data_IF_856442178809
#
_entry.id   IF_856442178809
#
_cell.length_a   1.000
_cell.length_b   1.000
_cell.length_c   1.000
_cell.angle_alpha   90.00
_cell.angle_beta   90.00
_cell.angle_gamma   90.00
#
_symmetry.space_group_name_H-M   'P 1'
#
loop_
_entity.id
_entity.type
_entity.pdbx_description
1 polymer ?
#
# COMPACT_ATOMS: atom_id res chain seq x y z
N UNK A 1 -17.95 -2.80 -71.12
CA UNK A 1 -17.91 -4.05 -69.73
C UNK A 1 -19.33 -3.06 -69.14
N UNK A 2 -20.36 -3.71 -69.00
CA UNK A 2 -21.61 -3.40 -68.34
C UNK A 2 -21.62 -3.04 -66.90
N UNK A 3 -22.12 -1.68 -66.72
CA UNK A 3 -21.79 -1.09 -65.03
C UNK A 3 -22.51 -1.92 -64.15
N UNK A 4 -23.42 -2.72 -64.73
CA UNK A 4 -24.25 -3.39 -63.77
C UNK A 4 -23.32 -4.76 -63.62
N UNK A 5 -22.19 -5.84 -64.44
CA UNK A 5 -21.32 -6.41 -63.78
C UNK A 5 -20.84 -5.82 -62.70
N UNK A 6 -19.88 -4.33 -62.76
CA UNK A 6 -19.30 -3.86 -61.78
C UNK A 6 -19.54 -3.73 -60.40
N UNK A 7 -21.20 -3.19 -60.68
CA UNK A 7 -21.74 -3.53 -59.52
C UNK A 7 -21.98 -4.39 -58.70
N UNK A 8 -22.12 -5.53 -59.67
CA UNK A 8 -22.80 -6.82 -58.76
C UNK A 8 -21.72 -7.45 -58.22
N UNK A 9 -20.32 -7.53 -58.75
CA UNK A 9 -18.86 -8.03 -58.04
C UNK A 9 -18.61 -6.92 -56.55
N UNK A 10 -19.00 -5.78 -56.75
CA UNK A 10 -18.41 -4.96 -55.25
C UNK A 10 -18.56 -5.76 -54.53
N UNK A 11 -17.08 -5.92 -53.39
CA UNK A 11 -17.34 -6.66 -52.08
C UNK A 11 -18.04 -6.25 -50.89
N UNK A 12 -18.57 -5.03 -50.95
CA UNK A 12 -19.30 -3.96 -50.44
C UNK A 12 -20.72 -4.51 -50.27
N UNK A 13 -21.80 -4.44 -49.14
CA UNK A 13 -23.07 -4.32 -49.74
C UNK A 13 -24.00 -3.48 -50.56
N UNK A 14 -24.90 -3.12 -51.73
CA UNK A 14 -24.95 -2.27 -52.50
C UNK A 14 -26.52 -2.78 -52.97
N UNK A 15 -27.60 -1.58 -52.86
CA UNK A 15 -28.47 -1.57 -53.45
C UNK A 15 -28.84 -0.32 -54.39
N UNK A 16 -29.64 -0.63 -55.45
CA UNK A 16 -29.95 0.75 -56.53
C UNK A 16 -30.76 0.65 -56.11
N UNK A 17 -31.75 2.32 -56.25
CA UNK A 17 -32.80 2.91 -56.09
C UNK A 17 -33.18 3.09 -57.73
N UNK A 18 -34.71 3.00 -58.56
CA UNK A 18 -34.94 4.55 -59.57
C UNK A 18 -35.18 5.62 -58.61
N UNK A 19 -35.49 6.11 -59.77
CA UNK A 19 -36.17 7.96 -59.43
C UNK A 19 -37.44 7.93 -58.63
N UNK A 20 -38.26 6.91 -58.45
CA UNK A 20 -39.09 6.96 -57.70
C UNK A 20 -38.79 6.30 -56.56
N UNK A 21 -37.74 5.91 -55.84
CA UNK A 21 -37.89 5.35 -54.69
C UNK A 21 -38.09 3.81 -54.73
N UNK A 22 -38.26 3.00 -55.50
CA UNK A 22 -38.17 1.83 -55.56
C UNK A 22 -36.85 0.74 -55.96
N UNK A 23 -36.63 -0.08 -55.21
CA UNK A 23 -35.54 -1.10 -55.71
C UNK A 23 -35.50 -2.03 -56.66
N UNK A 24 -34.45 -1.56 -57.24
CA UNK A 24 -34.21 -1.98 -58.86
C UNK A 24 -32.77 -2.60 -58.82
N UNK A 25 -31.95 -2.90 -57.75
CA UNK A 25 -31.17 -3.58 -57.58
C UNK A 25 -30.75 -3.67 -56.28
N UNK A 26 -30.41 -4.86 -56.16
CA UNK A 26 -29.40 -5.03 -54.74
C UNK A 26 -28.34 -6.36 -55.04
N UNK A 27 -27.48 -6.37 -54.78
CA UNK A 27 -26.03 -7.59 -54.71
C UNK A 27 -25.99 -8.32 -53.89
N UNK A 28 -25.70 -9.31 -54.14
CA UNK A 28 -25.29 -10.98 -53.59
C UNK A 28 -24.76 -10.37 -52.04
N UNK A 29 -24.22 -9.58 -51.73
CA UNK A 29 -23.67 -9.39 -50.39
C UNK A 29 -24.82 -8.62 -49.55
N UNK A 30 -25.44 -7.55 -50.04
CA UNK A 30 -26.66 -7.46 -49.44
C UNK A 30 -27.78 -7.39 -48.96
N UNK A 31 -28.33 -9.21 -50.10
CA UNK A 31 -28.99 -9.98 -49.90
C UNK A 31 -28.66 -10.78 -48.82
N UNK A 32 -27.34 -11.45 -48.44
CA UNK A 32 -26.74 -12.25 -47.36
C UNK A 32 -26.57 -11.09 -46.10
N UNK A 33 -26.05 -10.01 -46.20
CA UNK A 33 -26.40 -9.92 -45.01
C UNK A 33 -27.63 -9.65 -44.36
N UNK A 34 -29.03 -8.97 -44.79
CA UNK A 34 -29.74 -8.71 -44.47
C UNK A 34 -31.15 -10.08 -44.50
N UNK A 35 -30.67 -11.18 -45.29
CA UNK A 35 -31.16 -12.87 -44.72
C UNK A 35 -31.78 -12.54 -46.06
N UNK A 36 -32.35 -11.79 -46.74
CA UNK A 36 -33.74 -11.16 -47.58
C UNK A 36 -33.17 -11.95 -49.61
N UNK A 37 -34.28 -12.82 -49.76
CA UNK A 37 -34.25 -13.03 -51.11
C UNK A 37 -34.90 -11.92 -52.14
N UNK A 38 -34.25 -11.68 -53.01
CA UNK A 38 -33.79 -10.76 -53.91
C UNK A 38 -35.36 -10.68 -54.40
N UNK A 39 -36.13 -11.49 -55.17
CA UNK A 39 -37.57 -11.66 -55.46
C UNK A 39 -38.84 -10.52 -54.25
N UNK A 40 -38.06 -10.37 -53.13
CA UNK A 40 -38.71 -9.88 -52.31
C UNK A 40 -38.44 -8.26 -51.35
N UNK A 41 -37.18 -8.30 -52.68
CA UNK A 41 -36.46 -6.80 -52.61
C UNK A 41 -37.12 -6.15 -53.65
N UNK A 42 -36.87 -6.67 -54.32
CA UNK A 42 -37.01 -5.93 -56.13
C UNK A 42 -38.60 -5.34 -55.82
N UNK A 43 -38.62 -4.28 -56.58
CA UNK A 43 -40.26 -3.61 -56.91
C UNK A 43 -40.59 -3.13 -55.35
N UNK A 44 -39.66 -3.27 -54.09
CA UNK A 44 -40.29 -2.69 -52.90
C UNK A 44 -40.06 -0.97 -53.01
N UNK A 45 -40.35 -0.17 -52.12
CA UNK A 45 -40.13 1.09 -52.15
C UNK A 45 -38.90 0.92 -50.98
N UNK A 46 -38.11 2.16 -50.48
CA UNK A 46 -36.84 2.22 -50.28
C UNK A 46 -36.98 2.35 -48.48
N UNK A 47 -38.26 2.65 -48.06
CA UNK A 47 -38.74 2.48 -47.29
C UNK A 47 -39.05 1.11 -45.98
N UNK A 48 -39.21 0.11 -46.95
CA UNK A 48 -39.18 -1.20 -46.58
C UNK A 48 -37.46 -1.84 -45.69
N UNK A 49 -36.42 -0.71 -46.48
CA UNK A 49 -35.49 -1.38 -46.43
C UNK A 49 -35.11 -0.57 -44.41
N UNK A 50 -35.78 0.01 -43.82
CA UNK A 50 -35.93 0.23 -42.87
C UNK A 50 -36.28 -0.38 -41.38
N UNK A 51 -36.96 -1.53 -42.26
CA UNK A 51 -36.58 -2.89 -41.21
C UNK A 51 -35.63 -3.64 -40.82
N UNK A 52 -33.70 -3.08 -41.83
CA UNK A 52 -32.69 -3.34 -42.19
C UNK A 52 -31.71 -2.53 -41.10
N UNK A 53 -32.70 -1.32 -40.16
CA UNK A 53 -31.29 0.05 -39.76
C UNK A 53 -32.21 -0.01 -38.86
N UNK A 54 -31.76 -0.40 -37.57
CA UNK A 54 -32.31 -0.12 -36.46
C UNK A 54 -31.94 1.25 -35.90
N UNK A 55 -30.63 2.09 -36.09
CA UNK A 55 -30.48 3.29 -36.07
C UNK A 55 -30.27 3.97 -36.99
N UNK A 56 -30.50 5.54 -37.81
CA UNK A 56 -30.09 6.67 -38.64
C UNK A 56 -30.94 6.67 -40.19
N UNK A 57 -31.77 5.56 -39.74
CA UNK A 57 -33.18 5.25 -40.97
C UNK A 57 -33.40 6.45 -41.43
N UNK A 58 -33.95 7.88 -40.85
CA UNK A 58 -34.79 8.49 -41.29
C UNK A 58 -33.48 9.60 -41.54
N UNK A 59 -32.40 9.80 -41.49
CA UNK A 59 -31.20 10.64 -42.22
C UNK A 59 -30.88 9.90 -43.41
N UNK A 60 -30.65 8.57 -43.28
CA UNK A 60 -30.60 7.62 -44.30
C UNK A 60 -31.56 8.03 -45.90
N UNK A 61 -33.01 7.89 -45.17
CA UNK A 61 -33.96 8.50 -45.99
C UNK A 61 -33.84 9.59 -46.78
N UNK A 62 -34.11 11.06 -45.64
CA UNK A 62 -33.70 12.27 -46.27
C UNK A 62 -32.23 12.04 -46.98
N UNK A 63 -30.98 11.61 -46.97
CA UNK A 63 -29.80 11.28 -47.86
C UNK A 63 -30.78 11.42 -49.33
N UNK A 64 -31.71 10.13 -49.29
CA UNK A 64 -31.90 9.32 -50.72
C UNK A 64 -33.16 10.36 -50.97
N UNK A 65 -33.76 10.85 -50.56
CA UNK A 65 -34.92 11.97 -51.38
C UNK A 65 -33.75 13.06 -51.53
N UNK A 66 -33.01 13.61 -51.17
CA UNK A 66 -31.93 14.57 -51.49
C UNK A 66 -31.45 14.09 -52.77
N UNK A 67 -31.28 12.97 -53.08
CA UNK A 67 -30.12 12.34 -53.98
C UNK A 67 -31.15 12.25 -55.13
N UNK A 68 -32.41 12.14 -55.03
CA UNK A 68 -33.46 11.96 -55.91
C UNK A 68 -33.88 13.20 -56.66
N UNK A 69 -33.90 13.98 -55.65
CA UNK A 69 -34.76 15.75 -55.93
C UNK A 69 -33.62 16.59 -56.54
N UNK A 70 -32.10 16.44 -56.35
CA UNK A 70 -31.01 17.26 -57.37
C UNK A 70 -29.30 16.94 -56.48
N UNK A 71 -29.79 17.25 -55.54
CA UNK A 71 -28.04 16.48 -54.97
C UNK A 71 -27.03 16.30 -55.81
N UNK A 72 -26.18 17.16 -56.16
CA UNK A 72 -25.04 16.22 -56.94
C UNK A 72 -24.06 16.14 -56.34
N UNK A 73 -23.50 15.72 -55.05
CA UNK A 73 -22.60 15.25 -54.39
C UNK A 73 -23.26 14.08 -53.22
N UNK A 74 -22.16 13.06 -53.24
CA UNK A 74 -22.47 11.99 -52.44
C UNK A 74 -22.74 12.46 -50.68
N UNK A 75 -23.81 11.80 -50.21
CA UNK A 75 -24.13 11.94 -48.71
C UNK A 75 -23.78 10.50 -48.12
N UNK A 76 -23.32 11.01 -47.09
CA UNK A 76 -22.53 10.07 -45.91
C UNK A 76 -23.50 10.10 -44.91
N UNK A 77 -24.28 9.09 -44.12
CA UNK A 77 -25.24 8.38 -42.70
C UNK A 77 -24.48 7.49 -41.95
N UNK A 78 -23.94 7.82 -40.96
CA UNK A 78 -23.92 7.15 -39.87
C UNK A 78 -25.30 6.30 -39.33
N UNK A 79 -25.03 4.87 -39.25
CA UNK A 79 -26.43 4.14 -38.21
C UNK A 79 -26.11 3.12 -38.07
N UNK A 80 -26.92 2.16 -37.52
CA UNK A 80 -26.46 0.66 -37.37
C UNK A 80 -27.46 -0.56 -38.01
N UNK A 81 -27.45 -0.92 -38.92
CA UNK A 81 -27.63 -2.19 -39.43
C UNK A 81 -28.48 -2.84 -38.32
N UNK A 82 -29.70 -4.11 -38.66
CA UNK A 82 -29.86 -5.51 -38.11
C UNK A 82 -29.85 -6.61 -38.84
N UNK A 83 -28.81 -7.57 -37.98
CA UNK A 83 -29.21 -8.72 -39.38
C UNK A 83 -29.63 -9.78 -38.46
N UNK A 84 -30.72 -11.02 -39.26
CA UNK A 84 -31.56 -11.91 -38.58
C UNK A 84 -30.24 -13.14 -38.11
N UNK A 85 -30.76 -13.65 -37.43
CA UNK A 85 -29.29 -14.99 -36.58
C UNK A 85 -28.79 -15.61 -37.37
N UNK A 86 -29.41 -15.96 -38.91
CA UNK A 86 -28.90 -16.75 -39.69
C UNK A 86 -27.89 -15.73 -41.07
N UNK A 87 -27.65 -15.12 -40.31
CA UNK A 87 -27.11 -13.88 -41.21
C UNK A 87 -25.36 -14.25 -40.72
N UNK A 88 -24.26 -13.92 -41.81
CA UNK A 88 -23.07 -14.32 -41.68
C UNK A 88 -22.12 -13.32 -40.86
N UNK A 89 -22.81 -12.35 -40.01
CA UNK A 89 -22.82 -10.87 -39.55
C UNK A 89 -23.16 -11.17 -38.15
N UNK A 90 -22.36 -10.04 -37.56
CA UNK A 90 -23.08 -10.00 -35.69
C UNK A 90 -24.75 -9.02 -35.94
N UNK A 91 -25.35 -9.67 -35.22
CA UNK A 91 -27.27 -9.06 -35.32
C UNK A 91 -27.33 -7.57 -34.63
N UNK A 92 -26.34 -6.88 -34.95
CA UNK A 92 -26.40 -5.50 -35.01
C UNK A 92 -24.93 -5.19 -35.31
N UNK A 93 -25.11 -4.03 -36.50
CA UNK A 93 -23.23 -3.46 -37.20
C UNK A 93 -23.36 -2.38 -37.43
N UNK A 94 -22.28 -1.80 -37.06
CA UNK A 94 -22.87 0.11 -37.19
C UNK A 94 -22.07 -0.16 -38.42
N UNK A 95 -22.24 0.80 -39.28
CA UNK A 95 -22.32 0.71 -41.02
C UNK A 95 -22.46 2.31 -41.14
N UNK A 96 -21.62 2.73 -42.47
CA UNK A 96 -21.88 3.53 -42.97
C UNK A 96 -22.17 3.82 -44.24
N UNK A 97 -23.75 4.11 -44.20
CA UNK A 97 -24.55 4.02 -45.49
C UNK A 97 -23.85 5.47 -46.40
N UNK A 98 -23.31 5.29 -48.04
CA UNK A 98 -23.11 6.34 -48.58
C UNK A 98 -23.93 6.41 -49.78
N UNK A 99 -24.74 7.35 -50.26
CA UNK A 99 -25.52 7.80 -50.86
C UNK A 99 -25.14 8.64 -51.99
N UNK A 100 -25.28 8.10 -53.35
CA UNK A 100 -24.69 8.25 -54.81
C UNK A 100 -25.80 8.12 -55.38
N UNK A 101 -26.09 9.61 -56.38
CA UNK A 101 -27.14 9.46 -57.14
C UNK A 101 -26.39 9.26 -58.57
N UNK A 102 -27.10 8.36 -59.25
CA UNK A 102 -26.42 7.52 -60.62
C UNK A 102 -27.43 9.09 -61.57
N UNK A 103 -26.55 9.12 -62.48
CA UNK A 103 -26.50 9.98 -63.61
C UNK A 103 -25.75 9.64 -64.94
N UNK A 104 -27.05 9.41 -65.90
CA UNK A 104 -26.22 9.23 -67.48
C UNK A 104 -26.68 9.73 -67.86
N UNK A 105 -25.64 10.38 -69.08
CA UNK A 105 -25.86 11.46 -69.76
C UNK A 105 -26.61 12.99 -69.52
N UNK A 106 -26.38 13.13 -68.27
CA UNK A 106 -26.56 14.08 -67.80
C UNK A 106 -28.68 13.87 -67.09
N UNK A 107 -28.63 13.08 -67.58
CA UNK A 107 -30.17 12.85 -66.97
C UNK A 107 -29.90 11.36 -65.68
N UNK A 108 -30.64 11.81 -64.58
CA UNK A 108 -30.56 11.23 -63.03
C UNK A 108 -31.71 9.75 -63.43
N UNK A 109 -31.03 8.64 -63.09
CA UNK A 109 -31.34 7.39 -63.80
C UNK A 109 -31.79 6.75 -62.07
N UNK A 110 -31.49 7.54 -61.10
CA UNK A 110 -31.68 6.63 -60.17
C UNK A 110 -30.73 7.20 -58.54
N UNK A 111 -30.52 6.41 -57.23
CA UNK A 111 -29.29 6.75 -56.28
C UNK A 111 -29.19 5.08 -56.44
N UNK A 112 -27.66 5.21 -55.95
CA UNK A 112 -26.86 3.99 -55.37
C UNK A 112 -26.73 4.34 -54.03
N UNK A 113 -27.01 2.92 -53.12
CA UNK A 113 -26.48 2.85 -51.18
C UNK A 113 -25.54 1.94 -51.62
N UNK A 114 -24.79 2.31 -51.08
CA UNK A 114 -23.25 1.34 -50.80
C UNK A 114 -23.69 1.19 -48.93
N UNK A 115 -23.33 0.28 -48.71
CA UNK A 115 -23.03 -0.21 -46.86
C UNK A 115 -21.71 -0.18 -46.71
N UNK A 116 -20.88 0.41 -45.74
CA UNK A 116 -19.82 0.11 -45.33
C UNK A 116 -19.76 -0.59 -43.80
N UNK A 117 -18.65 -1.56 -43.55
CA UNK A 117 -18.77 -1.94 -42.20
C UNK A 117 -17.71 -0.74 -41.28
N UNK A 118 -18.00 -0.07 -40.50
CA UNK A 118 -17.59 0.94 -39.50
C UNK A 118 -16.73 0.08 -38.40
N UNK A 119 -17.58 -1.07 -38.23
CA UNK A 119 -16.85 -1.89 -36.41
C UNK A 119 -15.29 -1.84 -36.13
N UNK A 120 -14.54 -1.55 -36.98
CA UNK A 120 -13.26 -1.58 -36.58
C UNK A 120 -12.49 -0.12 -36.43
N UNK A 121 -13.36 1.48 -36.90
CA UNK A 121 -13.48 2.75 -36.53
C UNK A 121 -14.28 2.84 -34.93
N UNK A 122 -15.34 2.30 -34.74
CA UNK A 122 -16.06 2.34 -33.34
C UNK A 122 -15.29 1.56 -32.72
N UNK A 123 -14.60 0.43 -32.85
CA UNK A 123 -13.96 -0.14 -31.51
C UNK A 123 -12.18 0.52 -31.16
N UNK A 124 -12.12 1.33 -32.24
CA UNK A 124 -10.71 2.07 -32.12
C UNK A 124 -10.99 2.99 -31.27
N UNK A 125 -11.82 3.84 -31.49
CA UNK A 125 -12.40 5.36 -31.29
C UNK A 125 -12.97 4.52 -29.65
N UNK A 126 -14.00 3.71 -29.22
CA UNK A 126 -14.28 3.13 -27.83
C UNK A 126 -13.02 2.92 -27.15
N UNK A 127 -11.86 1.99 -27.59
CA UNK A 127 -10.81 1.51 -27.19
C UNK A 127 -9.99 2.92 -26.66
N UNK A 128 -10.07 3.84 -27.72
CA UNK A 128 -9.05 5.07 -26.85
C UNK A 128 -9.87 6.30 -25.73
N UNK A 129 -11.11 6.03 -26.25
CA UNK A 129 -11.69 6.56 -25.41
C UNK A 129 -12.41 6.35 -23.86
N UNK A 130 -11.99 4.70 -23.91
CA UNK A 130 -11.73 3.95 -22.12
C UNK A 130 -10.37 3.88 -21.70
N UNK A 131 -9.33 3.69 -22.90
CA UNK A 131 -7.83 4.28 -22.19
C UNK A 131 -7.73 5.47 -21.56
N UNK A 132 -8.67 6.99 -22.04
CA UNK A 132 -8.34 8.44 -21.87
C UNK A 132 -9.07 8.36 -20.46
N UNK A 133 -10.85 7.64 -20.28
CA UNK A 133 -11.45 7.74 -19.00
C UNK A 133 -10.70 7.14 -18.11
N UNK A 134 -9.86 5.98 -18.06
CA UNK A 134 -9.29 5.34 -17.10
C UNK A 134 -7.86 5.96 -16.81
N UNK A 135 -7.01 6.90 -17.59
CA UNK A 135 -6.20 7.67 -17.40
C UNK A 135 -6.74 8.65 -16.55
N UNK A 136 -7.89 9.47 -16.99
CA UNK A 136 -8.35 10.47 -16.11
C UNK A 136 -8.54 10.13 -14.78
N UNK A 137 -9.30 9.34 -14.39
CA UNK A 137 -9.48 8.60 -13.06
C UNK A 137 -8.20 7.74 -12.16
N UNK A 138 -7.13 7.83 -13.01
CA UNK A 138 -6.04 7.42 -12.25
C UNK A 138 -5.50 8.71 -11.65
N UNK A 139 -5.54 9.52 -12.52
CA UNK A 139 -5.09 11.04 -12.05
C UNK A 139 -5.94 11.76 -10.94
N UNK A 140 -7.28 11.70 -10.82
CA UNK A 140 -8.30 11.92 -9.76
C UNK A 140 -8.16 11.35 -8.70
N UNK A 141 -7.12 10.54 -8.08
CA UNK A 141 -6.85 10.24 -6.97
C UNK A 141 -6.87 11.51 -5.81
N UNK A 142 -7.91 11.55 -4.66
CA UNK A 142 -7.70 12.27 -3.55
C UNK A 142 -6.21 12.12 -3.45
N UNK A 143 -5.87 13.82 -2.60
CA UNK A 143 -4.57 13.75 -1.93
C UNK A 143 -3.37 13.20 -2.94
N UNK A 144 -3.04 13.04 -3.95
CA UNK A 144 -2.67 12.72 -4.90
C UNK A 144 -2.26 13.97 -5.86
N UNK A 145 -1.40 14.53 -6.18
CA UNK A 145 -1.15 15.79 -7.03
C UNK A 145 0.11 15.40 -8.46
N UNK A 146 -0.75 15.57 -8.83
CA UNK A 146 -0.12 14.85 -10.48
C UNK A 146 0.11 16.58 -11.55
N UNK A 147 1.35 16.62 -11.78
CA UNK A 147 1.82 17.41 -13.09
C UNK A 147 2.37 17.20 -14.77
N UNK A 148 2.34 17.26 -15.34
CA UNK A 148 2.72 16.90 -16.76
C UNK A 148 3.76 17.87 -17.01
N UNK A 149 4.70 18.19 -17.09
CA UNK A 149 5.83 19.14 -17.85
C UNK A 149 6.44 18.75 -19.11
N UNK A 150 6.45 20.15 -19.50
CA UNK A 150 7.92 19.67 -21.01
C UNK A 150 8.98 19.58 -20.03
N UNK A 151 10.21 19.08 -20.81
CA UNK A 151 11.74 18.85 -20.40
C UNK A 151 12.15 20.31 -19.79
N UNK A 152 11.99 21.10 -20.05
CA UNK A 152 12.45 22.67 -19.30
C UNK A 152 11.87 22.90 -17.75
N UNK A 153 10.66 22.21 -17.65
CA UNK A 153 9.83 22.41 -16.70
C UNK A 153 8.82 23.21 -16.70
N UNK A 154 8.52 23.96 -18.27
CA UNK A 154 6.93 23.91 -18.72
C UNK A 154 5.53 23.15 -18.07
N UNK A 155 4.59 23.71 -17.72
CA UNK A 155 3.44 23.15 -17.43
C UNK A 155 2.97 23.00 -18.32
N UNK A 156 2.51 21.33 -19.02
CA UNK A 156 1.57 21.28 -19.80
C UNK A 156 0.10 20.54 -19.52
N UNK A 157 0.04 20.15 -18.35
CA UNK A 157 -1.30 19.80 -17.58
C UNK A 157 -1.08 19.27 -15.81
N UNK A 158 -2.23 19.36 -15.34
CA UNK A 158 -1.93 19.20 -13.87
C UNK A 158 -3.67 18.59 -13.78
N UNK A 159 -3.51 17.58 -12.63
CA UNK A 159 -4.65 16.72 -12.04
C UNK A 159 -5.59 17.78 -11.59
N UNK A 160 -7.08 17.53 -11.03
CA UNK A 160 -7.96 18.51 -10.05
C UNK A 160 -7.69 18.67 -8.70
N UNK A 161 -7.20 17.28 -8.41
CA UNK A 161 -6.71 17.71 -7.19
C UNK A 161 -5.35 18.21 -6.24
N UNK A 162 -4.34 18.49 -7.75
CA UNK A 162 -3.51 20.01 -7.52
C UNK A 162 -3.84 21.19 -7.71
N UNK A 163 -4.99 21.12 -8.42
CA UNK A 163 -5.69 22.63 -9.04
C UNK A 163 -6.19 23.41 -7.93
N UNK A 164 -7.34 22.17 -7.20
CA UNK A 164 -8.16 22.06 -6.11
C UNK A 164 -7.39 22.71 -5.09
N UNK A 165 -6.07 22.44 -4.80
CA UNK A 165 -5.31 22.87 -3.66
C UNK A 165 -5.26 24.13 -3.65
N UNK A 166 -4.82 24.90 -4.47
CA UNK A 166 -4.50 26.20 -4.74
C UNK A 166 -5.84 27.21 -5.13
N UNK A 167 -6.58 26.50 -5.62
CA UNK A 167 -7.50 27.19 -6.11
C UNK A 167 -7.52 28.00 -7.29
N UNK A 168 -6.84 27.13 -7.88
CA UNK A 168 -6.84 27.50 -9.47
C UNK A 168 -7.40 27.03 -10.49
N UNK A 169 -7.26 27.59 -12.39
CA UNK A 169 -7.74 26.90 -12.76
C UNK A 169 -6.54 26.26 -13.81
N UNK A 170 -7.00 25.52 -14.55
CA UNK A 170 -5.32 24.49 -15.70
C UNK A 170 -5.15 25.79 -16.45
N UNK A 171 -6.07 26.71 -16.95
CA UNK A 171 -5.41 28.05 -17.69
C UNK A 171 -4.62 29.06 -17.00
N UNK A 172 -4.98 28.93 -15.67
CA UNK A 172 -4.12 30.09 -14.90
C UNK A 172 -2.63 29.27 -14.82
N UNK A 173 -2.01 28.54 -14.93
CA UNK A 173 -1.20 27.61 -15.18
C UNK A 173 -0.47 26.74 -16.35
N UNK A 174 -1.20 26.56 -16.97
CA UNK A 174 -0.54 25.94 -18.25
C UNK A 174 0.21 27.04 -19.27
N UNK A 175 1.37 26.49 -19.27
CA UNK A 175 2.55 27.10 -20.43
C UNK A 175 3.18 27.96 -19.25
N UNK A 176 3.10 27.86 -18.28
CA UNK A 176 4.16 28.80 -17.22
C UNK A 176 5.00 27.51 -16.63
N UNK A 177 6.26 28.34 -16.07
CA UNK A 177 6.90 27.74 -15.60
C UNK A 177 6.80 26.97 -13.95
N UNK A 178 7.22 25.93 -13.96
CA UNK A 178 6.39 25.13 -12.17
C UNK A 178 7.26 26.06 -10.96
N UNK A 179 8.17 26.83 -11.24
CA UNK A 179 8.68 27.36 -10.34
C UNK A 179 7.61 29.00 -9.71
N UNK A 180 7.19 29.37 -11.12
CA UNK A 180 6.47 30.31 -10.74
C UNK A 180 5.25 30.19 -10.41
N UNK A 181 4.16 28.61 -10.53
CA UNK A 181 2.98 28.79 -10.68
C UNK A 181 2.81 28.88 -8.67
N UNK A 182 1.32 28.87 -8.35
CA UNK A 182 0.91 29.30 -7.17
C UNK A 182 1.64 28.63 -6.31
N UNK A 183 1.55 27.15 -6.19
CA UNK A 183 2.19 25.84 -5.63
C UNK A 183 3.66 26.09 -4.73
N UNK A 184 4.50 27.19 -5.41
CA UNK A 184 5.94 27.01 -5.59
C UNK A 184 6.26 28.51 -5.21
N UNK A 185 5.18 29.76 -5.41
CA UNK A 185 5.54 30.94 -5.62
C UNK A 185 6.33 31.82 -4.07
N UNK A 186 5.89 30.86 -3.13
CA UNK A 186 5.95 31.62 -2.13
C UNK A 186 7.22 31.42 -1.44
N UNK A 187 8.37 30.58 -1.92
CA UNK A 187 9.62 30.60 -1.21
C UNK A 187 10.67 30.12 -2.80
N UNK A 188 11.43 31.69 -2.93
CA UNK A 188 12.71 31.26 -3.50
C UNK A 188 13.52 30.17 -3.81
N UNK A 189 13.66 29.78 -2.23
CA UNK A 189 14.55 29.00 -1.98
C UNK A 189 14.27 27.29 -3.08
N UNK A 190 13.06 27.17 -2.33
CA UNK A 190 12.08 25.76 -2.98
C UNK A 190 11.94 26.15 -4.64
N UNK A 191 11.61 27.12 -5.32
CA UNK A 191 11.84 27.78 -6.90
C UNK A 191 13.21 26.93 -6.99
N UNK A 192 14.57 27.62 -6.60
CA UNK A 192 15.52 26.67 -6.75
C UNK A 192 15.67 25.37 -7.14
N UNK A 193 15.57 24.66 -5.78
CA UNK A 193 15.87 23.40 -5.64
C UNK A 193 14.56 22.42 -6.55
N UNK A 194 13.44 23.21 -7.25
CA UNK A 194 12.48 22.61 -8.02
C UNK A 194 13.27 22.33 -9.52
N UNK A 195 13.99 23.68 -10.04
CA UNK A 195 15.00 24.03 -11.16
C UNK A 195 15.54 22.78 -11.13
N UNK A 196 16.37 22.67 -9.86
CA UNK A 196 17.56 21.34 -9.87
C UNK A 196 17.13 19.73 -10.25
N UNK A 197 15.52 20.15 -9.02
CA UNK A 197 15.56 18.90 -9.97
C UNK A 197 14.35 18.62 -11.53
N UNK A 198 13.79 19.58 -11.96
CA UNK A 198 13.63 19.06 -12.92
C UNK A 198 14.55 19.41 -14.28
N UNK A 199 15.95 19.88 -14.17
CA UNK A 199 17.05 19.74 -14.91
C UNK A 199 17.74 18.32 -14.82
N UNK A 200 17.55 17.76 -13.27
CA UNK A 200 18.20 16.57 -13.12
C UNK A 200 17.13 15.83 -14.00
N UNK A 201 15.85 15.28 -14.06
CA UNK A 201 14.84 14.49 -14.22
C UNK A 201 14.71 14.88 -15.96
N UNK A 202 15.10 16.03 -15.97
CA UNK A 202 14.89 15.95 -18.17
C UNK A 202 16.64 15.51 -18.25
N UNK A 203 17.28 15.49 -17.17
CA UNK A 203 19.25 14.19 -17.59
C UNK A 203 18.28 12.98 -17.47
N UNK A 204 17.26 12.51 -17.21
CA UNK A 204 16.81 11.15 -17.08
C UNK A 204 16.77 10.61 -15.91
N UNK A 205 16.98 11.16 -14.90
CA UNK A 205 17.64 10.98 -13.42
C UNK A 205 15.73 10.59 -12.93
N UNK A 206 15.50 9.59 -11.82
CA UNK A 206 14.26 9.79 -10.78
C UNK A 206 14.52 10.91 -9.85
N UNK A 207 13.82 11.73 -9.69
CA UNK A 207 14.07 12.39 -8.79
C UNK A 207 13.30 12.72 -7.91
N UNK A 208 13.47 11.69 -5.80
CA UNK A 208 12.88 12.45 -4.75
C UNK A 208 12.76 13.68 -4.21
N UNK A 209 12.14 13.91 -3.70
CA UNK A 209 11.88 15.30 -3.02
C UNK A 209 10.54 15.29 -1.73
N UNK A 210 11.19 16.31 -0.79
CA UNK A 210 10.27 16.52 -0.06
C UNK A 210 9.93 18.15 0.30
N UNK A 211 8.87 18.59 0.12
CA UNK A 211 8.64 20.22 0.08
C UNK A 211 7.46 20.61 0.56
N UNK A 212 7.35 21.63 0.94
CA UNK A 212 5.75 22.13 1.16
C UNK A 212 5.13 22.92 0.07
N UNK A 213 4.02 22.65 0.43
CA UNK A 213 3.08 23.64 -0.42
C UNK A 213 2.18 24.66 0.83
N UNK A 214 2.19 26.27 0.48
CA UNK A 214 1.91 27.16 1.06
C UNK A 214 0.54 27.96 0.85
N UNK A 215 -0.86 27.57 1.17
CA UNK A 215 -1.73 27.99 0.40
C UNK A 215 -2.21 29.66 0.91
N UNK A 216 -3.15 29.81 0.20
CA UNK A 216 -3.66 31.44 0.39
C UNK A 216 -3.69 32.14 1.90
N UNK A 217 -4.60 30.96 2.88
CA UNK A 217 -4.77 31.44 3.98
C UNK A 217 -3.79 31.49 4.87
N UNK A 218 -2.10 30.62 4.06
CA UNK A 218 -1.38 30.00 5.04
C UNK A 218 -1.21 29.20 5.48
N UNK A 219 -1.78 28.37 5.05
CA UNK A 219 -2.15 26.87 5.49
C UNK A 219 -0.66 26.19 4.80
N UNK A 220 -0.19 25.12 5.66
CA UNK A 220 1.01 24.48 5.42
C UNK A 220 0.99 22.96 4.86
N UNK A 221 0.58 22.43 3.65
CA UNK A 221 0.41 21.22 3.47
C UNK A 221 2.06 20.74 3.00
N UNK A 222 2.41 19.59 3.70
CA UNK A 222 3.73 18.80 3.51
C UNK A 222 3.64 17.62 2.18
N UNK A 223 4.16 17.71 1.34
CA UNK A 223 3.88 16.93 0.78
C UNK A 223 5.30 16.24 0.45
N UNK A 224 5.44 15.02 -0.39
CA UNK A 224 6.47 14.00 -0.46
C UNK A 224 5.99 13.73 -1.92
N UNK A 225 7.49 13.99 -3.02
CA UNK A 225 6.75 13.42 -4.34
C UNK A 225 8.29 13.04 -5.08
N UNK A 226 7.84 12.83 -6.72
CA UNK A 226 8.77 12.15 -7.31
C UNK A 226 8.46 13.18 -8.61
N UNK A 227 9.69 12.96 -9.59
CA UNK A 227 9.90 13.73 -10.88
C UNK A 227 10.23 12.50 -11.54
N UNK A 228 9.54 12.19 -12.31
CA UNK A 228 10.07 11.44 -13.68
C UNK A 228 10.08 11.51 -15.14
N UNK A 229 11.15 11.29 -15.53
CA UNK A 229 11.34 11.35 -17.23
C UNK A 229 10.49 10.38 -17.65
N UNK A 230 9.92 10.73 -18.67
CA UNK A 230 9.12 10.09 -19.71
C UNK A 230 9.68 10.25 -21.30
N UNK A 231 9.99 9.07 -21.81
CA UNK A 231 11.07 8.95 -22.95
C UNK A 231 10.14 8.41 -23.69
N UNK A 232 10.85 8.51 -25.11
CA UNK A 232 10.08 8.40 -26.84
C UNK A 232 10.29 7.10 -26.78
N UNK A 233 10.51 6.51 -28.26
CA UNK A 233 10.80 5.07 -28.88
C UNK A 233 11.94 5.35 -29.10
N UNK A 234 13.01 6.42 -29.00
CA UNK A 234 14.47 6.68 -28.94
C UNK A 234 15.18 6.77 -28.08
N UNK A 235 14.45 7.24 -26.74
CA UNK A 235 15.09 6.71 -25.55
C UNK A 235 15.38 8.13 -25.17
N UNK A 236 14.77 9.56 -25.94
CA UNK A 236 14.94 11.08 -25.58
C UNK A 236 13.83 11.34 -24.52
N UNK A 237 14.32 11.92 -23.78
CA UNK A 237 12.99 12.44 -22.72
C UNK A 237 12.36 13.72 -23.46
N UNK A 238 11.04 13.40 -23.16
CA UNK A 238 10.02 14.12 -24.04
C UNK A 238 9.11 15.10 -23.38
N UNK A 239 9.48 14.45 -22.19
CA UNK A 239 8.37 15.14 -21.20
C UNK A 239 8.77 14.81 -19.65
N UNK A 240 8.15 15.62 -18.30
CA UNK A 240 8.48 15.15 -17.14
C UNK A 240 6.87 14.84 -16.92
N UNK A 241 7.19 13.86 -15.05
CA UNK A 241 5.69 13.97 -14.79
C UNK A 241 6.08 14.05 -13.17
N UNK A 242 5.51 15.18 -12.33
CA UNK A 242 5.64 15.15 -11.46
C UNK A 242 4.30 14.08 -10.69
N UNK A 243 4.79 13.64 -9.64
CA UNK A 243 3.61 12.88 -8.53
C UNK A 243 4.30 13.54 -7.23
N UNK A 244 3.51 13.74 -6.75
CA UNK A 244 3.28 14.10 -5.09
C UNK A 244 1.98 14.10 -4.33
N UNK A 245 2.54 13.43 -2.87
CA UNK A 245 1.44 13.43 -1.75
C UNK A 245 1.53 14.10 -0.39
N UNK A 246 0.27 14.62 -0.36
CA UNK A 246 0.03 14.86 0.84
C UNK A 246 0.33 14.21 2.06
N UNK A 247 1.12 14.41 3.03
CA UNK A 247 1.61 13.63 3.97
C UNK A 247 1.14 14.11 5.32
N UNK A 248 0.28 15.71 5.47
CA UNK A 248 -0.03 16.07 7.01
C UNK A 248 -0.32 14.48 8.11
N UNK A 249 -1.45 14.39 7.89
CA UNK A 249 -2.32 13.10 8.28
C UNK A 249 -1.02 12.32 9.10
N UNK A 250 -0.18 11.80 8.01
CA UNK A 250 0.90 10.79 8.51
C UNK A 250 1.97 10.83 9.60
N UNK A 251 2.20 12.95 9.05
CA UNK A 251 2.85 13.57 9.96
C UNK A 251 2.80 13.86 11.27
N UNK A 252 1.34 13.91 11.33
CA UNK A 252 0.33 13.63 12.36
C UNK A 252 0.79 12.73 13.48
N UNK A 253 0.16 11.78 12.74
CA UNK A 253 0.10 10.62 13.34
C UNK A 253 1.37 10.32 13.52
N UNK A 254 2.68 10.15 13.43
CA UNK A 254 4.03 10.07 13.77
C UNK A 254 4.30 11.20 15.00
N UNK A 255 3.94 12.15 14.74
CA UNK A 255 3.85 13.25 16.28
C UNK A 255 3.37 12.86 17.22
N UNK A 256 2.22 12.43 17.32
CA UNK A 256 1.56 11.86 17.84
C UNK A 256 1.68 10.75 18.93
N UNK A 257 2.30 10.08 18.15
CA UNK A 257 2.80 8.59 18.88
C UNK A 257 3.81 8.81 19.15
N UNK A 258 5.19 10.01 18.83
CA UNK A 258 6.17 10.04 19.55
C UNK A 258 6.02 10.89 20.67
N UNK A 259 5.10 11.62 20.59
CA UNK A 259 4.47 12.35 21.79
C UNK A 259 4.07 11.58 22.80
N UNK A 260 3.62 10.28 22.71
CA UNK A 260 2.77 9.27 23.89
C UNK A 260 4.09 8.52 24.14
N UNK A 261 4.82 8.41 23.44
CA UNK A 261 6.45 7.38 24.16
C UNK A 261 7.07 8.51 24.86
N UNK A 262 7.34 9.47 24.24
CA UNK A 262 8.20 10.42 24.99
C UNK A 262 7.46 10.64 26.43
N UNK A 263 6.23 10.93 26.90
CA UNK A 263 5.83 10.94 27.85
C UNK A 263 5.17 9.99 28.74
N UNK A 264 5.32 8.27 28.10
CA UNK A 264 5.48 7.36 28.74
C UNK A 264 7.25 6.83 29.47
N UNK A 265 8.10 7.26 28.71
CA UNK A 265 9.14 7.66 29.40
C UNK A 265 9.65 8.85 30.29
N UNK A 266 9.22 9.56 30.59
CA UNK A 266 9.31 10.80 31.63
C UNK A 266 8.73 10.35 32.80
N UNK A 267 7.14 9.51 32.39
CA UNK A 267 6.68 9.28 33.65
C UNK A 267 7.49 8.21 34.61
N UNK A 268 7.92 7.07 33.82
CA UNK A 268 8.80 5.89 33.84
C UNK A 268 9.64 6.37 34.85
N UNK A 269 10.15 7.66 33.91
CA UNK A 269 11.52 7.89 34.54
C UNK A 269 11.36 8.61 36.25
N UNK A 270 10.63 9.33 36.48
CA UNK A 270 9.97 10.74 37.62
C UNK A 270 9.51 9.55 38.47
N UNK A 271 8.36 8.29 38.15
CA UNK A 271 7.79 7.98 39.35
C UNK A 271 9.67 6.89 39.59
N UNK A 272 9.90 6.82 38.60
CA UNK A 272 10.92 5.82 39.37
C UNK A 272 11.75 5.70 40.56
N UNK A 273 12.10 7.36 40.69
CA UNK A 273 12.86 8.31 41.32
C UNK A 273 12.19 8.75 42.43
N UNK A 274 10.84 8.84 42.44
CA UNK A 274 9.98 9.21 43.81
C UNK A 274 9.47 7.58 44.30
N UNK A 275 9.47 6.44 43.64
CA UNK A 275 9.58 5.45 44.14
C UNK A 275 10.44 5.00 45.38
N UNK A 276 11.64 4.96 44.74
CA UNK A 276 12.83 4.52 45.41
C UNK A 276 13.28 5.10 46.20
N UNK A 277 13.33 6.57 46.60
CA UNK A 277 14.13 7.68 47.30
C UNK A 277 13.22 7.35 48.97
N UNK A 278 11.89 6.80 49.23
CA UNK A 278 11.38 6.84 50.18
C UNK A 278 11.58 4.90 50.32
N UNK A 279 11.88 4.43 49.67
CA UNK A 279 11.74 3.09 49.63
C UNK A 279 13.32 2.72 50.46
N UNK A 280 14.24 3.59 49.81
CA UNK A 280 15.99 3.90 50.40
C UNK A 280 15.39 4.29 51.43
N UNK A 281 15.05 5.19 51.83
CA UNK A 281 14.84 5.90 53.27
C UNK A 281 14.36 5.05 54.24
N UNK A 282 13.37 4.25 54.11
CA UNK A 282 12.51 3.06 54.81
C UNK A 282 13.89 1.94 55.14
N UNK A 283 14.34 1.64 54.32
CA UNK A 283 15.24 0.21 54.35
C UNK A 283 16.39 0.94 55.04
N UNK A 284 16.88 1.77 55.57
CA UNK A 284 18.28 2.49 56.00
C UNK A 284 17.39 2.41 57.56
N UNK A 285 16.20 3.01 58.18
CA UNK A 285 15.35 3.05 59.06
C UNK A 285 15.28 1.92 59.71
N UNK A 286 15.11 0.65 59.04
CA UNK A 286 14.84 -0.83 59.36
C UNK A 286 16.16 -1.12 59.35
N UNK A 287 17.41 -0.97 58.57
CA UNK A 287 19.09 -1.10 59.15
C UNK A 287 18.86 -0.56 60.40
N UNK A 288 18.56 0.21 61.09
CA UNK A 288 18.57 0.85 62.30
C UNK A 288 18.49 0.33 63.12
N UNK A 289 17.10 -0.01 62.99
CA UNK A 289 16.42 -0.96 63.80
C UNK A 289 16.56 -2.14 64.09
N UNK A 290 17.08 -2.86 63.42
CA UNK A 290 17.30 -4.49 63.12
C UNK A 290 18.87 -4.26 64.41
N UNK A 291 19.49 -3.21 63.93
CA UNK A 291 21.05 -3.08 64.73
C UNK A 291 20.74 -2.69 66.33
N UNK A 292 19.73 -2.65 66.32
CA UNK A 292 18.85 -1.96 67.94
C UNK A 292 18.56 -3.73 68.61
N UNK A 293 17.34 -4.11 67.81
CA UNK A 293 16.65 -5.19 68.11
C UNK A 293 16.67 -5.89 66.98
N UNK A 294 16.74 -6.48 66.77
CA UNK A 294 16.26 -7.84 65.68
C UNK A 294 15.44 -8.66 66.19
N UNK A 295 13.80 -8.77 65.26
CA UNK A 295 12.92 -9.83 65.57
C UNK A 295 12.40 -10.25 63.75
N UNK A 296 11.46 -11.54 64.44
CA UNK A 296 11.03 -11.79 63.17
C UNK A 296 10.14 -11.00 62.05
N UNK A 297 9.29 -9.96 62.91
CA UNK A 297 8.59 -8.98 62.74
C UNK A 297 9.39 -8.10 61.90
N UNK A 298 10.23 -7.39 62.46
CA UNK A 298 11.45 -6.59 61.28
C UNK A 298 11.85 -7.64 60.02
N UNK A 299 12.32 -8.87 60.04
CA UNK A 299 12.59 -9.35 59.11
C UNK A 299 11.59 -9.23 58.16
N UNK A 300 10.10 -9.58 58.45
CA UNK A 300 9.26 -9.37 57.51
C UNK A 300 8.95 -7.97 56.80
N UNK A 301 8.88 -6.91 57.41
CA UNK A 301 9.27 -5.81 56.81
C UNK A 301 10.13 -5.80 56.02
N UNK A 302 11.52 -6.24 56.04
CA UNK A 302 12.39 -6.38 55.57
C UNK A 302 12.29 -7.12 53.92
N UNK A 303 11.84 -8.09 53.73
CA UNK A 303 11.26 -9.03 53.01
C UNK A 303 10.39 -8.11 52.23
N UNK A 304 9.20 -7.36 52.85
CA UNK A 304 8.27 -6.48 51.81
C UNK A 304 8.89 -5.21 51.03
N UNK A 305 9.93 -4.50 51.90
CA UNK A 305 10.44 -3.63 51.29
C UNK A 305 11.26 -4.10 50.03
N UNK A 306 12.26 -4.93 50.20
CA UNK A 306 12.87 -5.57 49.18
C UNK A 306 12.02 -6.34 47.84
N UNK A 307 10.88 -6.57 48.22
CA UNK A 307 9.62 -6.82 47.31
C UNK A 307 9.49 -5.56 46.49
N UNK A 308 9.36 -5.01 47.11
CA UNK A 308 9.03 -3.61 46.62
C UNK A 308 9.49 -2.57 45.76
N UNK A 309 10.78 -2.62 45.98
CA UNK A 309 12.07 -2.70 45.32
C UNK A 309 11.82 -3.34 43.73
N UNK A 310 12.05 -4.63 44.08
CA UNK A 310 12.05 -5.21 43.02
C UNK A 310 10.82 -5.07 42.01
N UNK A 311 9.18 -5.10 42.43
CA UNK A 311 8.56 -4.58 42.11
C UNK A 311 8.48 -3.34 40.98
N UNK A 312 8.90 -2.31 41.69
CA UNK A 312 9.14 -0.93 40.91
C UNK A 312 10.27 -1.24 39.76
N UNK A 313 11.30 -1.82 40.10
CA UNK A 313 12.55 -1.96 39.04
C UNK A 313 11.71 -2.99 37.71
N UNK A 314 10.96 -4.19 38.06
CA UNK A 314 10.27 -4.85 37.05
C UNK A 314 9.39 -3.59 36.27
N UNK A 315 8.55 -2.95 36.75
CA UNK A 315 7.84 -2.20 36.12
C UNK A 315 8.54 -1.18 35.18
N UNK A 316 9.40 -0.69 35.80
CA UNK A 316 10.63 0.31 34.93
C UNK A 316 11.15 -0.34 34.05
N UNK A 317 11.70 -1.70 33.77
CA UNK A 317 12.16 -2.37 32.68
C UNK A 317 11.00 -2.76 31.71
N UNK A 318 9.65 -3.06 32.31
CA UNK A 318 8.20 -3.24 31.42
C UNK A 318 8.40 -1.76 30.33
N UNK A 319 8.21 -0.78 31.09
CA UNK A 319 8.04 0.71 30.67
C UNK A 319 9.31 1.04 29.85
N UNK A 320 10.55 0.63 29.60
CA UNK A 320 11.43 1.29 28.83
C UNK A 320 11.60 -0.22 27.66
N UNK A 321 10.78 -0.90 27.33
CA UNK A 321 11.12 -1.77 26.17
C UNK A 321 10.44 -1.54 24.55
N UNK A 322 10.11 -0.37 24.68
CA UNK A 322 9.48 0.48 23.76
C UNK A 322 10.42 1.05 22.60
N UNK A 323 11.76 1.84 23.10
CA UNK A 323 12.21 2.94 22.19
C UNK A 323 13.64 2.90 22.26
N UNK A 324 14.40 2.27 23.11
CA UNK A 324 16.05 1.81 22.90
C UNK A 324 16.52 1.34 22.15
N UNK A 325 17.17 1.49 21.37
CA UNK A 325 17.85 0.79 20.36
C UNK A 325 19.09 0.57 20.93
N UNK A 326 19.53 -0.84 21.18
CA UNK A 326 19.77 -1.60 21.87
C UNK A 326 21.43 -1.44 21.41
N UNK A 327 22.36 -1.51 22.59
CA UNK A 327 23.54 -1.62 22.31
C UNK A 327 24.26 -2.85 22.37
N UNK A 328 24.25 -3.70 20.84
CA UNK A 328 24.42 -5.03 20.79
C UNK A 328 26.02 -5.29 20.88
N UNK A 329 26.45 -5.49 21.77
CA UNK A 329 28.14 -6.56 21.59
C UNK A 329 28.13 -7.71 21.73
N UNK A 330 29.64 -8.34 21.44
CA UNK A 330 29.72 -9.63 21.36
C UNK A 330 29.16 -10.23 22.94
N UNK A 331 28.53 -10.84 23.87
CA UNK A 331 28.66 -11.49 25.07
C UNK A 331 28.99 -13.19 24.99
N UNK A 332 30.26 -13.08 25.60
CA UNK A 332 29.83 -14.55 26.19
C UNK A 332 29.26 -15.09 27.15
N UNK A 333 28.48 -16.03 26.66
CA UNK A 333 27.59 -16.66 27.84
C UNK A 333 27.50 -16.84 28.98
N UNK A 334 28.84 -17.86 28.70
CA UNK A 334 29.30 -17.98 29.97
C UNK A 334 29.55 -17.51 31.39
N UNK A 335 30.07 -16.34 31.19
CA UNK A 335 30.80 -15.00 31.58
C UNK A 335 29.46 -14.44 32.33
N UNK A 336 28.34 -14.37 31.69
CA UNK A 336 27.52 -13.18 31.91
C UNK A 336 26.31 -14.04 32.50
N UNK A 337 26.28 -15.37 32.55
CA UNK A 337 25.59 -16.61 33.24
C UNK A 337 25.76 -16.70 34.79
N UNK A 338 27.41 -16.91 35.06
CA UNK A 338 28.22 -16.61 36.52
C UNK A 338 28.32 -15.43 36.89
N UNK A 339 28.12 -14.55 36.40
CA UNK A 339 27.93 -13.02 36.93
C UNK A 339 26.40 -12.89 37.13
N UNK A 340 25.42 -13.55 36.27
CA UNK A 340 23.95 -12.85 36.96
C UNK A 340 23.72 -13.62 38.60
N UNK A 341 24.21 -15.33 37.70
CA UNK A 341 24.20 -15.96 39.49
C UNK A 341 24.52 -15.27 40.59
N UNK A 342 26.15 -14.87 40.62
CA UNK A 342 26.79 -14.16 41.93
C UNK A 342 25.43 -13.31 42.60
N UNK A 343 24.67 -12.63 42.20
CA UNK A 343 23.66 -11.59 41.94
C UNK A 343 22.40 -11.93 43.04
N UNK A 344 22.21 -13.09 42.50
CA UNK A 344 20.80 -14.22 42.73
C UNK A 344 20.68 -15.30 43.27
N UNK A 345 21.72 -16.31 43.42
CA UNK A 345 22.52 -17.49 43.77
C UNK A 345 22.15 -17.34 45.45
N UNK A 346 21.62 -18.78 45.93
CA UNK A 346 22.42 -18.62 47.29
C UNK A 346 22.84 -19.58 47.91
N UNK A 347 23.35 -19.99 49.15
CA UNK A 347 24.47 -20.95 49.31
C UNK A 347 23.34 -23.11 49.11
N UNK A 348 22.01 -22.82 49.27
CA UNK A 348 22.10 -23.86 48.75
C UNK A 348 21.69 -24.41 47.87
N UNK A 349 21.63 -23.87 46.65
CA UNK A 349 21.45 -23.48 45.20
C UNK A 349 22.55 -24.13 44.30
N UNK A 350 22.93 -24.52 43.33
CA UNK A 350 23.60 -24.37 41.89
C UNK A 350 23.65 -24.04 40.98
N UNK A 351 24.42 -23.53 40.43
CA UNK A 351 24.56 -23.11 39.08
C UNK A 351 25.70 -24.33 38.09
N UNK A 352 25.05 -24.75 37.22
CA UNK A 352 26.04 -25.44 35.77
C UNK A 352 26.14 -24.82 34.80
N UNK A 353 27.14 -24.42 34.51
CA UNK A 353 27.32 -23.39 32.74
C UNK A 353 28.51 -24.63 32.10
N UNK A 354 26.99 -25.54 31.25
CA UNK A 354 27.53 -26.02 30.16
C UNK A 354 27.67 -25.37 28.56
N UNK A 355 27.29 -24.01 28.69
CA UNK A 355 27.39 -23.00 27.24
C UNK A 355 28.71 -22.88 27.16
N UNK A 356 29.00 -22.84 25.88
CA UNK A 356 30.38 -22.15 25.37
C UNK A 356 30.11 -21.04 24.19
N UNK A 357 28.89 -20.68 24.08
CA UNK A 357 28.38 -19.97 23.23
C UNK A 357 28.67 -18.37 23.51
N UNK A 358 28.15 -17.40 22.15
CA UNK A 358 28.68 -15.89 22.37
C UNK A 358 27.79 -15.49 21.50
N UNK A 359 27.29 -14.69 22.00
CA UNK A 359 25.56 -14.02 21.31
C UNK A 359 26.40 -12.64 21.21
N UNK A 360 24.97 -12.20 20.49
CA UNK A 360 25.28 -10.60 19.97
C UNK A 360 24.07 -10.44 20.84
N UNK A 361 24.26 -9.22 21.80
CA UNK A 361 23.52 -8.88 22.81
C UNK A 361 23.29 -7.69 23.44
N UNK A 362 22.82 -6.93 23.75
CA UNK A 362 22.88 -5.65 24.91
C UNK A 362 23.19 -6.21 26.24
N UNK A 363 24.58 -6.46 26.66
CA UNK A 363 24.83 -7.01 28.08
C UNK A 363 23.79 -6.93 29.10
N UNK A 364 23.40 -5.39 29.29
CA UNK A 364 22.95 -5.13 30.05
C UNK A 364 21.39 -5.96 30.83
N UNK A 365 21.02 -6.00 29.15
CA UNK A 365 19.47 -6.60 29.47
C UNK A 365 19.46 -8.21 29.17
N UNK A 366 20.42 -8.87 28.58
CA UNK A 366 20.92 -10.48 28.95
C UNK A 366 21.20 -11.03 30.31
N UNK A 367 21.94 -9.91 31.18
CA UNK A 367 21.94 -10.21 32.71
C UNK A 367 20.81 -9.92 33.19
N UNK A 368 19.96 -9.40 32.92
CA UNK A 368 18.51 -8.94 32.91
C UNK A 368 17.37 -10.08 33.49
N UNK A 369 17.95 -11.08 31.73
CA UNK A 369 16.86 -12.12 31.34
C UNK A 369 17.40 -13.16 32.37
N UNK A 370 19.19 -13.34 32.71
CA UNK A 370 19.39 -14.55 33.49
C UNK A 370 19.18 -14.39 34.47
N UNK A 371 19.25 -12.94 35.32
CA UNK A 371 18.62 -12.85 36.95
C UNK A 371 17.05 -12.82 37.12
N UNK A 372 16.02 -12.77 36.24
CA UNK A 372 15.06 -13.18 36.34
C UNK A 372 14.54 -14.87 36.05
N UNK A 373 15.32 -15.45 35.35
CA UNK A 373 14.89 -16.95 35.31
C UNK A 373 15.73 -17.67 36.75
N UNK A 374 16.55 -17.33 36.99
CA UNK A 374 17.37 -17.63 37.92
C UNK A 374 16.30 -17.50 39.16
N UNK A 375 16.08 -15.89 39.54
CA UNK A 375 15.23 -16.07 40.82
C UNK A 375 13.99 -16.53 40.30
N UNK A 376 13.33 -17.03 39.65
CA UNK A 376 11.72 -17.97 39.52
C UNK A 376 12.51 -19.56 39.75
N UNK A 377 13.94 -19.69 39.82
CA UNK A 377 13.99 -21.32 40.08
C UNK A 377 14.40 -21.23 41.59
N UNK A 378 15.15 -20.25 41.81
CA UNK A 378 15.54 -20.01 43.56
C UNK A 378 14.35 -19.90 44.64
N UNK A 379 13.22 -19.18 44.23
CA UNK A 379 12.25 -19.04 44.49
C UNK A 379 11.31 -19.82 44.60
N UNK A 380 10.69 -20.14 43.42
CA UNK A 380 10.41 -21.70 43.59
C UNK A 380 10.22 -22.90 43.76
N UNK A 381 11.43 -22.88 44.49
CA UNK A 381 11.76 -24.27 45.38
C UNK A 381 11.86 -23.85 46.47
N UNK A 382 11.14 -25.06 46.87
CA UNK A 382 11.27 -25.18 48.75
C UNK A 382 12.74 -25.97 49.43
N UNK A 383 13.29 -26.10 48.41
CA UNK A 383 14.68 -26.83 48.43
C UNK A 383 16.03 -26.30 47.63
N UNK A 384 17.42 -26.61 47.73
CA UNK A 384 18.24 -26.02 46.44
C UNK A 384 18.04 -26.88 45.67
N UNK A 385 18.08 -25.66 44.89
CA UNK A 385 18.22 -25.98 43.45
C UNK A 385 19.35 -25.98 42.16
N UNK A 386 19.24 -27.26 40.80
CA UNK A 386 20.71 -26.86 39.98
C UNK A 386 20.20 -26.04 39.17
N UNK A 387 20.51 -25.30 38.90
CA UNK A 387 20.30 -24.57 37.17
C UNK A 387 21.47 -24.66 36.35
N UNK A 388 21.19 -25.26 35.54
CA UNK A 388 21.69 -25.57 34.19
C UNK A 388 21.54 -24.85 33.13
N UNK A 389 22.61 -23.90 32.14
CA UNK A 389 22.59 -23.73 31.12
C UNK A 389 23.23 -23.86 30.02
N UNK A 390 22.81 -24.23 28.75
CA UNK A 390 23.32 -24.83 27.72
C UNK A 390 23.24 -24.62 26.61
N UNK A 391 23.72 -24.94 25.36
CA UNK A 391 23.33 -24.66 24.37
C UNK A 391 22.36 -25.50 23.40
N UNK A 392 21.14 -24.50 22.85
CA UNK A 392 21.06 -25.14 21.72
C UNK A 392 21.51 -24.82 20.52
N UNK A 393 20.84 -25.51 19.10
CA UNK A 393 21.26 -25.34 17.48
C UNK A 393 21.27 -23.46 17.41
N UNK A 394 20.40 -22.92 17.34
CA UNK A 394 19.93 -21.91 17.08
C UNK A 394 19.78 -21.04 18.48
N UNK A 395 20.14 -21.15 19.57
CA UNK A 395 20.44 -20.43 21.20
C UNK A 395 20.90 -20.94 21.95
N UNK A 396 20.37 -20.81 23.31
CA UNK A 396 20.86 -21.06 24.35
C UNK A 396 19.30 -21.51 25.23
N UNK A 397 19.76 -22.67 25.98
CA UNK A 397 18.98 -22.48 27.68
C UNK A 397 18.86 -22.70 28.86
N UNK A 398 18.10 -21.90 29.32
CA UNK A 398 18.04 -22.42 31.27
C UNK A 398 17.35 -23.39 32.12
N UNK A 399 18.12 -24.63 32.31
CA UNK A 399 16.51 -25.35 32.94
C UNK A 399 16.75 -25.86 34.90
N UNK A 400 15.98 -25.74 35.45
CA UNK A 400 16.09 -26.29 36.45
C UNK A 400 15.72 -27.56 37.07
N UNK A 401 15.80 -28.02 37.74
CA UNK A 401 15.44 -29.60 38.24
C UNK A 401 14.29 -29.31 39.54
N UNK A 402 13.51 -28.14 39.48
CA UNK A 402 12.36 -27.89 40.49
C UNK A 402 11.50 -28.66 40.23
N UNK A 403 9.99 -28.08 41.06
CA UNK A 403 9.15 -28.62 40.24
C UNK A 403 8.44 -28.48 39.13
N UNK A 404 8.77 -27.51 38.22
CA UNK A 404 8.27 -27.30 36.66
C UNK A 404 7.21 -26.68 36.43
N UNK A 405 6.58 -26.51 35.29
CA UNK A 405 5.55 -25.59 35.42
C UNK A 405 4.39 -26.38 34.66
N UNK A 406 3.43 -26.55 34.58
CA UNK A 406 2.17 -27.34 34.41
C UNK A 406 1.83 -27.08 32.78
N UNK A 407 1.89 -28.02 31.65
CA UNK A 407 1.35 -27.91 30.16
C UNK A 407 0.76 -26.72 30.10
N UNK A 408 -0.61 -26.92 31.05
CA UNK A 408 -1.62 -25.49 30.50
C UNK A 408 -1.39 -24.35 30.87
N UNK A 409 -0.38 -23.91 31.97
CA UNK A 409 0.17 -22.80 32.11
C UNK A 409 1.05 -21.93 30.99
N UNK A 410 2.10 -22.93 30.72
CA UNK A 410 3.64 -22.74 29.70
C UNK A 410 3.20 -21.53 28.80
N UNK A 411 1.93 -21.27 28.36
CA UNK A 411 1.37 -19.94 27.40
C UNK A 411 1.35 -18.68 28.57
N UNK A 412 1.02 -18.99 29.53
CA UNK A 412 0.23 -17.83 30.02
C UNK A 412 1.13 -17.35 31.44
N UNK A 413 2.31 -18.00 31.69
CA UNK A 413 3.51 -17.89 32.45
C UNK A 413 4.04 -16.30 32.21
N UNK A 414 3.95 -16.19 30.87
CA UNK A 414 4.54 -14.43 30.18
C UNK A 414 3.86 -13.68 30.08
N UNK A 415 2.37 -14.19 30.13
CA UNK A 415 1.25 -12.53 30.72
C UNK A 415 1.81 -11.85 31.88
N UNK A 416 1.63 -10.73 31.77
CA UNK A 416 1.68 -9.85 33.25
C UNK A 416 0.74 -9.98 34.00
N UNK A 417 1.62 -10.18 35.54
CA UNK A 417 1.15 -10.62 36.59
C UNK A 417 0.98 -11.98 37.01
N UNK A 418 0.88 -12.73 36.10
CA UNK A 418 0.84 -14.23 36.05
C UNK A 418 1.89 -14.97 37.19
N UNK A 419 1.36 -15.34 38.72
CA UNK A 419 2.29 -16.11 39.35
C UNK A 419 1.40 -17.20 40.19
N UNK A 420 2.39 -18.49 40.01
CA UNK A 420 1.72 -19.34 41.28
C UNK A 420 2.20 -19.24 42.62
N UNK A 421 3.32 -18.19 42.74
CA UNK A 421 4.33 -18.45 44.66
C UNK A 421 3.45 -17.10 45.19
N UNK A 422 3.10 -17.70 46.42
CA UNK A 422 2.62 -16.36 47.47
C UNK A 422 3.59 -15.25 47.41
N UNK A 423 4.25 -14.91 47.39
CA UNK A 423 5.49 -13.94 47.20
C UNK A 423 5.91 -13.46 45.70
N UNK A 424 5.96 -13.87 44.45
CA UNK A 424 6.20 -13.35 43.38
C UNK A 424 5.57 -12.59 42.94
N UNK A 425 6.20 -11.42 42.04
CA UNK A 425 5.27 -10.16 41.33
C UNK A 425 4.90 -10.38 40.07
N UNK A 426 5.15 -11.72 39.66
CA UNK A 426 4.44 -12.02 38.16
C UNK A 426 4.84 -11.41 36.63
N UNK A 427 5.96 -10.72 37.78
CA UNK A 427 6.66 -9.70 35.92
C UNK A 427 7.81 -10.03 35.15
N UNK A 428 8.54 -11.32 36.32
CA UNK A 428 10.10 -11.68 35.88
C UNK A 428 9.69 -12.41 34.57
N UNK A 429 8.64 -13.34 34.05
CA UNK A 429 8.33 -13.87 33.10
C UNK A 429 8.08 -13.16 31.70
N UNK A 430 7.27 -12.12 31.81
CA UNK A 430 7.22 -10.84 30.95
C UNK A 430 8.19 -10.14 30.91
N UNK A 431 9.48 -9.83 31.68
CA UNK A 431 10.28 -9.01 31.65
C UNK A 431 11.22 -10.08 30.46
N UNK A 432 11.61 -11.63 30.67
CA UNK A 432 12.12 -12.42 29.77
C UNK A 432 11.73 -12.11 28.52
N UNK A 433 10.11 -11.74 28.47
CA UNK A 433 9.30 -12.47 26.77
C UNK A 433 9.63 -10.69 26.81
N UNK A 434 9.66 -9.76 27.20
CA UNK A 434 10.29 -8.32 26.64
C UNK A 434 11.65 -8.12 26.10
N UNK A 435 12.61 -8.81 27.14
CA UNK A 435 14.52 -9.08 26.20
C UNK A 435 14.47 -9.91 25.12
N UNK A 436 13.44 -11.10 24.79
CA UNK A 436 13.84 -11.71 24.17
C UNK A 436 13.12 -10.92 22.52
N UNK A 437 12.19 -10.50 22.65
CA UNK A 437 11.57 -9.83 21.58
C UNK A 437 12.22 -8.50 21.06
N UNK A 438 12.62 -7.77 22.30
CA UNK A 438 13.44 -6.45 22.12
C UNK A 438 14.90 -7.16 21.06
N UNK A 439 15.50 -8.23 21.25
CA UNK A 439 16.46 -9.05 20.20
C UNK A 439 15.96 -9.35 18.79
N UNK A 440 14.68 -9.45 18.68
CA UNK A 440 14.11 -10.51 17.89
C UNK A 440 14.49 -11.74 17.98
N UNK A 441 14.37 -12.63 19.30
CA UNK A 441 14.54 -14.06 19.80
C UNK A 441 13.22 -14.46 20.18
N UNK A 442 12.93 -15.75 19.79
CA UNK A 442 11.60 -16.52 20.75
C UNK A 442 12.24 -17.21 21.95
N UNK A 443 11.11 -16.86 22.92
CA UNK A 443 11.36 -17.53 24.48
C UNK A 443 10.17 -18.64 24.73
N UNK A 444 10.42 -19.92 24.87
CA UNK A 444 9.80 -20.51 24.76
C UNK A 444 9.51 -21.53 26.29
N UNK A 445 9.10 -22.20 27.18
CA UNK A 445 8.85 -23.19 28.41
C UNK A 445 8.55 -24.49 27.37
N UNK A 446 9.68 -25.67 27.84
CA UNK A 446 9.55 -26.55 27.54
C UNK A 446 9.95 -28.02 29.11
N UNK A 447 9.78 -29.27 29.19
CA UNK A 447 9.99 -29.68 30.07
C UNK A 447 11.93 -29.85 30.38
N UNK A 448 12.16 -30.46 31.33
CA UNK A 448 13.69 -30.27 31.87
C UNK A 448 14.09 -31.71 31.65
N UNK A 449 14.77 -32.29 30.95
CA UNK A 449 15.39 -33.79 31.50
C UNK A 449 15.22 -34.69 32.28
N UNK A 450 15.35 -33.67 33.76
CA UNK A 450 15.70 -34.05 35.22
C UNK A 450 14.81 -33.91 35.82
N UNK A 451 13.20 -33.44 34.91
CA UNK A 451 12.17 -32.94 36.05
C UNK A 451 12.71 -31.87 36.41
N UNK A 452 11.98 -30.57 36.26
CA UNK A 452 11.44 -28.97 36.49
C UNK A 452 11.25 -28.33 34.88
N UNK A 453 11.54 -27.06 34.71
CA UNK A 453 11.57 -26.10 33.64
C UNK A 453 12.57 -25.60 32.82
N UNK A 454 12.23 -25.45 31.99
CA UNK A 454 13.34 -25.38 30.45
C UNK A 454 12.77 -24.26 30.05
N UNK A 455 13.92 -23.40 30.10
CA UNK A 455 13.14 -21.88 29.16
C UNK A 455 14.35 -22.59 27.94
N UNK A 456 13.73 -21.86 26.79
CA UNK A 456 14.34 -22.36 25.74
C UNK A 456 14.45 -21.25 24.76
N UNK A 457 15.49 -20.20 24.74
CA UNK A 457 15.80 -18.62 24.32
C UNK A 457 16.03 -19.47 22.60
N UNK A 458 15.68 -18.79 21.58
CA UNK A 458 16.23 -19.60 19.99
C UNK A 458 16.28 -18.08 18.85
N UNK A 459 16.89 -18.05 17.96
CA UNK A 459 16.71 -16.86 16.70
C UNK A 459 18.19 -16.04 17.07
N UNK A 460 18.98 -17.04 18.17
CA UNK A 460 20.15 -15.92 18.72
C UNK A 460 21.15 -16.20 18.00
N UNK A 461 21.83 -15.20 16.80
CA UNK A 461 23.05 -14.88 16.30
C UNK A 461 24.30 -15.23 16.62
N UNK A 462 24.90 -16.34 15.99
CA UNK A 462 26.38 -16.50 16.21
C UNK A 462 27.34 -15.56 15.65
N UNK A 463 27.68 -15.11 16.63
CA UNK A 463 28.62 -13.72 16.38
C UNK A 463 29.82 -14.39 15.46
#
# INVERSE_FOLDING_TARGET
>A
MDSETVIANLLEPVVGLDRDGTVVFANDRFLRVTGTAREALLGEEFEALGKFVAEGFPSLRSAVERAQEGATGDARVDGTMCHPESAPVPRTLPVEFRVTPVVEDGVRRGVLVILRDISERVEHERRLRRSQRRFEAVLGTPDTFIGVLEPDGTVIDVNAAALDLVDARAEDVEGDPVPLTPWWAHSDDLQDRLRGWIERAAGGEYVRFEATHVLDDGEEVPVEGVVRPVRDETGAVVSLIVESHDVSERREYARQLKRQNERLERFTGVVSHDLRNPLNVAQGQLSLAREERDSESLAMVARSLDRMEALVDDLLTLARTGDDALDTETVDLATATAASWEAVGNSESRLAVETTRVARADRSRLRQLFENLFRNAVEHSDAGVTVTVGDLDDGFYVADDGPGIPENDREQVFENGYSTATEGTGLGLSIVRSVADAHGWDVAVTDSRGGGTRFEVRGVDRS
#
